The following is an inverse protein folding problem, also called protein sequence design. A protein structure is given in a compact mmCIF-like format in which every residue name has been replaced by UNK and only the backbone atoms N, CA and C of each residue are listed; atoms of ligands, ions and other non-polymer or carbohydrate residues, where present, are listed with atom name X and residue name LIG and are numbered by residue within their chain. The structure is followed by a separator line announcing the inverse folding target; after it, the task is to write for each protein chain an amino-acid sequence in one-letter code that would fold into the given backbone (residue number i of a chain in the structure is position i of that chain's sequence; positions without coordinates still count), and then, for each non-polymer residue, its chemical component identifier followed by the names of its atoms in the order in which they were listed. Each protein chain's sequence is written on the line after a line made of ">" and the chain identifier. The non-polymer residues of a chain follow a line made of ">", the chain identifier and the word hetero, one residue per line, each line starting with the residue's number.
data_IF_851445016142
#
_entry.id   IF_851445016142
#
_cell.length_a   1.000
_cell.length_b   1.000
_cell.length_c   1.000
_cell.angle_alpha   90.00
_cell.angle_beta   90.00
_cell.angle_gamma   90.00
#
_symmetry.space_group_name_H-M   'P 1'
#
loop_
_entity.id
_entity.type
_entity.pdbx_description
1 polymer ?
#
# COMPACT_ATOMS: atom_id res chain seq x y z
N UNK A 1 43.32 10.96 7.76
CA UNK A 1 41.91 10.51 7.39
C UNK A 1 41.10 11.01 7.92
N UNK A 2 40.97 12.07 8.93
CA UNK A 2 39.68 12.32 9.95
C UNK A 2 38.49 13.22 9.45
N UNK A 3 39.07 14.35 8.22
CA UNK A 3 38.37 15.06 7.62
C UNK A 3 37.58 14.26 6.02
N UNK A 4 38.34 13.45 6.03
CA UNK A 4 37.50 12.76 4.48
C UNK A 4 36.03 11.79 4.58
N UNK A 5 35.46 11.73 5.71
CA UNK A 5 33.98 11.10 5.84
C UNK A 5 33.37 11.96 5.32
N UNK A 6 33.68 13.43 6.30
CA UNK A 6 32.66 14.57 6.14
C UNK A 6 33.06 15.53 4.86
N UNK A 7 34.38 15.32 4.27
CA UNK A 7 34.31 15.70 2.99
C UNK A 7 33.11 14.84 1.94
N UNK A 8 33.50 13.78 1.94
CA UNK A 8 32.91 12.91 0.96
C UNK A 8 31.19 12.85 1.50
N UNK A 9 30.37 13.58 2.59
CA UNK A 9 28.77 13.67 3.31
C UNK A 9 28.41 12.52 3.93
N UNK A 10 29.41 11.72 4.47
CA UNK A 10 28.49 10.67 4.98
C UNK A 10 28.05 10.52 6.40
N UNK A 11 27.89 11.80 7.18
CA UNK A 11 27.09 11.98 8.24
C UNK A 11 25.71 12.15 7.82
N UNK A 12 25.57 13.21 6.82
CA UNK A 12 24.09 13.47 6.57
C UNK A 12 23.35 11.93 5.39
N UNK A 13 24.01 11.28 4.93
CA UNK A 13 23.56 9.94 3.95
C UNK A 13 23.54 9.12 4.96
N UNK A 14 24.09 8.87 6.01
CA UNK A 14 23.93 8.10 7.34
C UNK A 14 22.60 8.31 8.16
N UNK A 15 22.67 9.56 7.97
CA UNK A 15 21.45 10.23 9.00
C UNK A 15 19.92 10.17 8.09
N UNK A 16 20.34 10.13 6.81
CA UNK A 16 19.53 10.21 5.52
C UNK A 16 18.50 9.20 5.31
N UNK A 17 19.86 8.28 4.94
CA UNK A 17 19.33 6.58 5.22
C UNK A 17 18.55 5.81 6.41
N UNK A 18 18.91 6.13 7.77
CA UNK A 18 18.17 5.85 9.04
C UNK A 18 17.07 6.51 8.60
N UNK A 19 16.58 7.46 8.53
CA UNK A 19 15.22 8.30 8.22
C UNK A 19 14.50 7.65 7.19
N UNK A 20 15.27 7.34 6.54
CA UNK A 20 14.37 6.58 5.40
C UNK A 20 14.02 4.80 5.50
N UNK A 21 14.81 4.41 6.33
CA UNK A 21 14.30 3.31 6.91
C UNK A 21 13.23 3.15 8.27
N UNK A 22 13.87 4.29 8.70
CA UNK A 22 12.56 4.52 9.99
C UNK A 22 11.23 5.01 9.68
N UNK A 23 11.03 5.35 8.23
CA UNK A 23 9.94 5.76 7.45
C UNK A 23 9.12 4.97 7.24
N UNK A 24 9.85 3.68 6.55
CA UNK A 24 9.70 2.87 5.69
C UNK A 24 9.28 1.47 6.70
N UNK A 25 9.83 1.51 7.99
CA UNK A 25 9.40 0.26 8.95
C UNK A 25 8.42 0.09 9.31
N UNK A 26 7.05 0.52 9.28
CA UNK A 26 5.71 0.63 9.33
C UNK A 26 4.94 0.02 8.27
N UNK A 27 5.50 0.14 7.06
CA UNK A 27 5.14 -0.52 5.87
C UNK A 27 5.70 -1.92 5.34
N UNK A 28 7.02 -1.92 6.15
CA UNK A 28 7.83 -2.79 5.18
C UNK A 28 7.75 -3.92 6.48
N UNK A 29 7.21 -4.44 7.67
CA UNK A 29 7.22 -5.12 8.09
C UNK A 29 6.22 -6.50 7.51
N UNK A 30 6.97 -7.24 7.79
CA UNK A 30 6.41 -8.97 6.86
C UNK A 30 5.12 -9.17 7.25
N UNK A 31 4.94 -8.71 8.02
CA UNK A 31 2.99 -8.80 8.53
C UNK A 31 2.34 -7.72 7.86
N UNK A 32 2.73 -6.97 7.25
CA UNK A 32 1.92 -5.76 6.75
C UNK A 32 2.22 -5.82 4.84
N UNK A 33 3.13 -6.19 4.92
CA UNK A 33 3.57 -6.48 3.16
C UNK A 33 2.76 -7.68 3.09
N UNK A 34 2.32 -8.96 4.03
CA UNK A 34 1.47 -10.23 3.95
C UNK A 34 0.15 -9.84 3.87
N UNK A 35 -0.01 -8.97 4.55
CA UNK A 35 -1.62 -8.20 4.44
C UNK A 35 -1.70 -7.54 3.28
N UNK A 36 -1.16 -6.71 2.95
CA UNK A 36 -1.35 -6.06 1.30
C UNK A 36 -1.36 -6.79 0.45
N UNK A 37 -0.67 -7.79 0.72
CA UNK A 37 -0.17 -8.80 -0.72
C UNK A 37 -1.51 -9.31 -0.87
N UNK A 38 -2.37 -10.24 0.94
CA UNK A 38 -3.38 -10.80 0.83
C UNK A 38 -4.97 -9.84 0.34
N UNK A 39 -5.08 -8.65 0.68
CA UNK A 39 -5.61 -7.74 0.06
C UNK A 39 -5.99 -7.49 -0.96
N UNK A 40 -4.64 -7.90 -1.88
CA UNK A 40 -4.51 -7.31 -3.05
C UNK A 40 -5.15 -8.75 -3.86
N UNK A 41 -4.63 -9.60 -3.76
CA UNK A 41 -4.71 -11.39 -4.11
C UNK A 41 -6.15 -11.89 -3.85
N UNK A 42 -6.50 -11.28 -2.47
CA UNK A 42 -7.81 -12.06 -2.20
C UNK A 42 -9.15 -11.30 -2.61
N UNK A 43 -9.34 -10.15 -2.12
CA UNK A 43 -10.27 -8.97 -2.30
C UNK A 43 -9.85 -8.34 -3.63
N UNK A 44 -9.05 -7.68 -4.32
CA UNK A 44 -8.92 -6.85 -5.66
C UNK A 44 -9.01 -7.62 -6.32
N UNK A 45 -8.24 -8.85 -6.52
CA UNK A 45 -8.14 -9.51 -7.87
C UNK A 45 -8.98 -10.06 -8.46
N UNK A 46 -10.43 -10.87 -7.28
CA UNK A 46 -11.22 -11.58 -7.60
C UNK A 46 -12.72 -10.58 -7.90
N UNK A 47 -12.35 -8.85 -7.18
CA UNK A 47 -12.97 -7.92 -8.26
C UNK A 47 -12.89 -7.77 -9.52
N UNK A 48 -11.54 -8.15 -10.00
CA UNK A 48 -11.56 -7.98 -11.20
C UNK A 48 -12.24 -9.03 -12.61
N UNK A 49 -12.78 -10.23 -11.34
CA UNK A 49 -13.42 -11.16 -12.42
C UNK A 49 -15.29 -11.12 -12.23
N UNK A 50 -15.33 -10.25 -11.69
CA UNK A 50 -17.01 -9.68 -11.75
C UNK A 50 -16.94 -8.80 -12.70
N UNK A 51 -15.98 -7.51 -13.11
CA UNK A 51 -16.21 -6.90 -14.09
C UNK A 51 -16.98 -7.18 -15.28
N UNK A 52 -16.75 -8.35 -15.66
CA UNK A 52 -17.75 -8.52 -17.20
C UNK A 52 -19.10 -9.01 -16.64
N UNK A 53 -19.58 -8.77 -15.25
CA UNK A 53 -21.09 -8.65 -15.32
C UNK A 53 -21.20 -7.63 -14.96
N UNK A 54 -20.37 -6.83 -14.22
CA UNK A 54 -21.10 -5.43 -13.95
C UNK A 54 -20.76 -4.29 -15.00
N UNK A 55 -21.20 -4.50 -16.28
CA UNK A 55 -20.97 -3.82 -17.62
C UNK A 55 -22.01 -3.12 -18.18
N UNK A 56 -22.13 -1.85 -19.00
CA UNK A 56 -23.15 -1.40 -19.23
C UNK A 56 -24.30 -2.46 -20.40
N UNK A 57 -23.13 -3.41 -20.99
CA UNK A 57 -24.13 -4.11 -21.86
C UNK A 57 -25.06 -4.93 -21.00
N UNK A 58 -24.76 -5.26 -19.85
CA UNK A 58 -25.70 -6.34 -18.93
C UNK A 58 -26.68 -5.65 -18.44
N UNK A 59 -26.00 -4.07 -17.62
CA UNK A 59 -26.92 -3.37 -17.41
C UNK A 59 -27.94 -3.04 -18.48
N UNK A 60 -27.81 -2.55 -19.29
CA UNK A 60 -29.29 -2.67 -20.41
C UNK A 60 -29.76 -3.93 -20.97
N UNK A 61 -29.38 -5.13 -20.79
CA UNK A 61 -29.85 -6.40 -21.11
C UNK A 61 -30.98 -6.63 -19.30
N UNK A 62 -30.83 -5.61 -18.16
CA UNK A 62 -31.38 -6.07 -17.25
C UNK A 62 -32.55 -4.99 -17.35
N UNK A 63 -31.94 -4.13 -17.89
CA UNK A 63 -33.25 -2.56 -17.74
C UNK A 63 -34.32 -3.11 -18.94
N UNK A 64 -34.06 -4.22 -19.86
CA UNK A 64 -34.65 -4.51 -20.88
C UNK A 64 -35.88 -5.62 -19.88
N UNK A 65 -35.27 -6.49 -18.97
CA UNK A 65 -36.08 -7.26 -18.18
C UNK A 65 -37.11 -6.47 -17.80
N UNK A 66 -36.59 -5.28 -16.98
CA UNK A 66 -37.55 -4.76 -16.11
C UNK A 66 -38.54 -4.03 -16.83
N UNK A 67 -38.44 -3.45 -18.61
CA UNK A 67 -39.58 -3.39 -18.90
C UNK A 67 -40.49 -4.24 -19.54
N UNK A 68 -39.75 -5.49 -19.71
CA UNK A 68 -40.75 -6.45 -19.64
C UNK A 68 -42.18 -7.06 -18.30
N UNK A 69 -41.45 -6.60 -16.97
CA UNK A 69 -41.68 -6.81 -16.05
C UNK A 69 -43.48 -5.62 -16.03
N UNK A 70 -42.60 -4.48 -16.28
CA UNK A 70 -43.54 -3.21 -16.07
C UNK A 70 -44.97 -3.72 -16.76
N UNK A 71 -44.48 -4.00 -18.57
CA UNK A 71 -45.47 -4.41 -18.97
C UNK A 71 -46.43 -5.21 -18.99
N UNK A 72 -45.77 -6.72 -18.21
CA UNK A 72 -46.73 -7.52 -17.89
C UNK A 72 -47.43 -7.40 -16.64
N UNK A 73 -46.96 -5.88 -15.76
CA UNK A 73 -47.24 -6.01 -14.60
C UNK A 73 -48.82 -5.11 -15.30
N UNK A 74 -48.66 -3.90 -16.29
CA UNK A 74 -49.62 -3.06 -17.00
C UNK A 74 -50.65 -4.43 -17.54
N UNK A 75 -50.51 -5.21 -17.94
CA UNK A 75 -51.36 -6.53 -18.81
C UNK A 75 -51.98 -7.34 -17.86
N UNK A 76 -51.41 -7.34 -16.19
CA UNK A 76 -51.76 -8.39 -15.07
C UNK A 76 -53.16 -7.09 -14.47
N UNK A 77 -53.31 -5.95 -14.65
CA UNK A 77 -54.57 -5.14 -14.29
C UNK A 77 -55.46 -5.64 -15.33
N UNK A 78 -55.57 -5.68 -15.99
CA UNK A 78 -56.58 -5.99 -17.19
C UNK A 78 -57.04 -7.65 -17.08
N UNK A 79 -55.91 -8.58 -16.52
CA UNK A 79 -56.31 -9.94 -16.28
C UNK A 79 -57.38 -10.23 -15.28
N UNK A 80 -57.78 -9.44 -13.90
CA UNK A 80 -58.94 -10.08 -13.34
C UNK A 80 -60.04 -10.02 -13.90
N UNK A 81 -60.76 -8.31 -14.30
CA UNK A 81 -61.29 -8.25 -15.23
C UNK A 81 -61.70 -8.94 -16.88
N UNK A 82 -60.49 -9.81 -17.36
CA UNK A 82 -60.60 -10.15 -18.33
C UNK A 82 -61.18 -11.82 -18.26
N UNK A 83 -60.45 -12.66 -17.01
CA UNK A 83 -61.01 -13.92 -16.23
C UNK A 83 -62.76 -13.30 -15.41
N UNK A 84 -62.70 -12.40 -15.14
CA UNK A 84 -64.20 -12.22 -14.72
C UNK A 84 -65.52 -12.33 -16.12
N UNK A 85 -65.18 -11.71 -16.89
CA UNK A 85 -65.79 -11.94 -17.99
C UNK A 85 -65.76 -13.22 -18.58
N UNK A 86 -64.80 -13.90 -18.37
CA UNK A 86 -64.98 -15.34 -19.54
C UNK A 86 -65.59 -16.61 -18.48
N UNK A 87 -65.15 -16.03 -17.25
CA UNK A 87 -65.58 -16.82 -16.20
C UNK A 87 -67.19 -16.81 -15.96
N UNK A 88 -67.95 -15.71 -16.20
CA UNK A 88 -68.74 -14.88 -15.50
C UNK A 88 -68.94 -14.76 -14.59
N UNK A 89 -67.87 -14.33 -13.74
CA UNK A 89 -68.15 -13.72 -12.65
C UNK A 89 -67.78 -12.56 -12.52
N UNK A 90 -68.30 -12.22 -10.91
CA UNK A 90 -67.46 -10.88 -10.80
C UNK A 90 -65.64 -10.41 -10.40
N UNK A 91 -65.26 -8.97 -10.62
CA UNK A 91 -63.75 -9.10 -10.53
C UNK A 91 -63.38 -9.26 -8.55
N UNK A 92 -64.17 -9.19 -8.20
CA UNK A 92 -64.05 -9.83 -6.66
C UNK A 92 -64.59 -11.04 -5.98
N UNK A 93 -64.89 -11.35 -6.65
CA UNK A 93 -65.36 -13.50 -6.75
C UNK A 93 -63.99 -13.51 -7.77
N UNK A 94 -63.52 -13.31 -8.63
CA UNK A 94 -62.19 -13.72 -9.01
C UNK A 94 -60.75 -13.79 -8.04
N UNK A 95 -60.83 -12.23 -7.63
CA UNK A 95 -59.91 -12.54 -6.88
C UNK A 95 -60.10 -13.45 -5.43
N UNK A 96 -61.06 -13.37 -5.11
CA UNK A 96 -61.50 -14.16 -4.02
C UNK A 96 -60.76 -15.85 -4.05
N UNK A 97 -61.35 -15.92 -5.61
CA UNK A 97 -61.22 -17.49 -5.73
C UNK A 97 -59.50 -17.69 -5.84
N UNK A 98 -59.22 -16.57 -6.68
CA UNK A 98 -57.41 -16.96 -6.67
C UNK A 98 -57.06 -17.03 -5.13
N UNK A 99 -57.09 -15.87 -4.45
CA UNK A 99 -56.98 -16.14 -3.25
C UNK A 99 -56.80 -17.43 -2.44
N UNK A 100 -58.21 -18.11 -2.62
CA UNK A 100 -58.01 -19.55 -1.86
C UNK A 100 -57.74 -20.67 -2.62
N UNK A 101 -57.99 -20.51 -4.20
CA UNK A 101 -57.55 -21.80 -4.73
C UNK A 101 -56.29 -21.48 -5.60
N UNK A 102 -55.39 -20.61 -5.92
CA UNK A 102 -54.18 -20.24 -6.58
C UNK A 102 -53.44 -19.05 -5.29
N UNK A 103 -53.02 -19.41 -3.86
CA UNK A 103 -52.31 -18.11 -2.90
C UNK A 103 -51.24 -17.66 -3.87
N UNK A 104 -50.23 -18.96 -4.06
CA UNK A 104 -49.30 -18.11 -4.68
C UNK A 104 -49.38 -17.06 -5.82
N UNK A 105 -49.84 -17.72 -6.68
CA UNK A 105 -50.81 -16.57 -8.03
C UNK A 105 -50.60 -15.08 -7.43
N UNK A 106 -52.20 -14.93 -6.38
CA UNK A 106 -52.10 -13.75 -5.97
C UNK A 106 -50.85 -13.13 -5.22
N UNK A 107 -50.15 -13.85 -3.94
CA UNK A 107 -49.31 -13.25 -3.76
C UNK A 107 -47.98 -12.56 -4.72
N UNK A 108 -47.89 -13.31 -5.92
CA UNK A 108 -47.04 -12.65 -6.88
C UNK A 108 -47.48 -11.52 -7.54
N UNK A 109 -49.08 -11.36 -7.77
CA UNK A 109 -49.57 -10.57 -8.07
C UNK A 109 -49.39 -9.05 -7.39
N UNK A 110 -49.83 -9.47 -6.32
CA UNK A 110 -49.60 -8.42 -5.08
C UNK A 110 -48.53 -8.08 -4.76
N UNK A 111 -47.10 -8.71 -5.45
CA UNK A 111 -45.71 -8.16 -5.15
C UNK A 111 -44.87 -7.84 -6.21
N UNK A 112 -45.65 -8.22 -7.31
CA UNK A 112 -44.93 -7.54 -8.23
C UNK A 112 -44.66 -5.90 -8.74
N UNK A 113 -45.35 -4.71 -7.92
CA UNK A 113 -44.60 -3.53 -7.88
C UNK A 113 -43.85 -3.50 -6.92
N UNK A 114 -43.74 -4.27 -5.87
CA UNK A 114 -42.44 -3.85 -5.07
C UNK A 114 -41.07 -4.36 -5.64
N UNK A 115 -41.54 -5.80 -6.00
CA UNK A 115 -40.56 -6.18 -6.61
C UNK A 115 -39.89 -5.48 -7.79
N UNK A 116 -40.77 -4.65 -8.67
CA UNK A 116 -40.15 -3.75 -10.10
C UNK A 116 -39.21 -2.57 -9.43
N UNK A 117 -39.62 -2.24 -8.88
CA UNK A 117 -39.12 -0.84 -7.61
C UNK A 117 -38.02 -1.46 -7.48
N UNK A 118 -37.78 -2.54 -6.44
CA UNK A 118 -36.57 -2.93 -5.59
C UNK A 118 -35.28 -3.44 -6.97
N UNK A 119 -35.91 -4.13 -8.19
CA UNK A 119 -34.98 -4.68 -8.96
C UNK A 119 -34.63 -3.07 -9.77
N UNK A 120 -35.59 -2.10 -10.05
CA UNK A 120 -35.38 -0.94 -10.59
C UNK A 120 -34.05 -0.21 -9.62
N UNK A 121 -34.40 -0.07 -8.37
CA UNK A 121 -33.08 0.19 -7.34
C UNK A 121 -31.82 -0.23 -7.83
N UNK A 122 -32.23 -1.65 -7.85
CA UNK A 122 -30.69 -2.48 -8.11
C UNK A 122 -29.71 -2.16 -9.67
N UNK A 123 -30.56 -2.30 -10.26
CA UNK A 123 -30.06 -1.56 -11.25
C UNK A 123 -29.79 -0.07 -11.48
N UNK A 124 -30.56 0.73 -11.07
CA UNK A 124 -29.59 2.38 -10.37
C UNK A 124 -28.51 2.32 -10.20
N UNK A 125 -28.49 1.48 -9.03
CA UNK A 125 -27.18 1.65 -8.31
C UNK A 125 -25.97 0.40 -9.37
N UNK A 126 -26.67 -0.29 -9.91
CA UNK A 126 -25.54 -1.05 -11.13
C UNK A 126 -24.88 0.41 -11.90
N UNK A 127 -25.70 0.89 -12.98
CA UNK A 127 -25.47 1.96 -13.82
C UNK A 127 -25.08 2.71 -13.14
N UNK A 128 -24.80 3.31 -11.88
CA UNK A 128 -23.99 4.52 -11.70
C UNK A 128 -22.55 3.95 -10.95
N UNK A 129 -22.61 3.27 -10.63
CA UNK A 129 -20.99 2.05 -10.31
C UNK A 129 -20.72 1.26 -11.82
N UNK A 130 -21.16 1.17 -12.86
CA UNK A 130 -20.58 0.29 -14.10
C UNK A 130 -19.36 1.49 -14.40
N UNK A 131 -18.87 2.34 -14.17
CA UNK A 131 -17.87 3.21 -14.66
C UNK A 131 -16.37 3.21 -13.84
N UNK A 132 -16.52 2.82 -12.82
CA UNK A 132 -16.15 2.71 -11.59
C UNK A 132 -15.30 1.51 -11.48
N UNK A 133 -16.33 0.33 -11.72
CA UNK A 133 -15.87 -1.47 -11.84
C UNK A 133 -15.26 -2.12 -13.45
N UNK A 134 -15.59 -0.99 -14.51
CA UNK A 134 -14.60 -1.10 -15.71
C UNK A 134 -13.02 -0.86 -15.50
N UNK A 135 -12.76 0.19 -14.34
CA UNK A 135 -11.51 0.56 -14.47
C UNK A 135 -10.53 -0.53 -13.44
N UNK A 136 -11.62 -1.39 -12.96
CA UNK A 136 -10.67 -2.03 -12.06
C UNK A 136 -9.71 -3.09 -12.23
N UNK A 137 -9.78 -3.78 -13.62
CA UNK A 137 -8.54 -4.40 -14.21
C UNK A 137 -7.39 -3.52 -14.75
N UNK A 138 -7.74 -2.10 -14.87
CA UNK A 138 -6.47 -1.37 -15.01
C UNK A 138 -5.53 -0.71 -13.79
N UNK A 139 -6.44 -0.64 -12.67
CA UNK A 139 -6.24 -0.58 -11.63
C UNK A 139 -5.69 -1.46 -10.92
N UNK A 140 -6.06 -2.92 -10.90
CA UNK A 140 -5.05 -4.01 -10.43
C UNK A 140 -3.74 -4.59 -11.38
N UNK A 141 -3.58 -3.83 -12.61
CA UNK A 141 -2.37 -3.99 -13.42
C UNK A 141 -1.61 -2.88 -13.08
N UNK A 142 -2.28 -1.82 -12.27
CA UNK A 142 -0.95 -0.74 -12.03
C UNK A 142 -0.53 -0.89 -10.62
N UNK A 143 -1.22 -1.53 -9.67
CA UNK A 143 -1.17 -1.58 -8.31
C UNK A 143 -0.18 -3.19 -8.11
N UNK A 144 -0.35 -4.01 -8.72
CA UNK A 144 0.05 -5.50 -9.01
C UNK A 144 1.94 -5.39 -8.67
N UNK A 145 2.43 -4.29 -9.77
CA UNK A 145 4.03 -4.53 -9.63
C UNK A 145 4.68 -3.96 -8.44
N UNK A 146 3.49 -3.14 -7.82
CA UNK A 146 3.85 -2.62 -6.20
C UNK A 146 3.57 -3.61 -5.17
N UNK A 147 3.27 -3.88 -4.75
CA UNK A 147 2.74 -5.09 -4.20
C UNK A 147 4.19 -6.23 -4.54
N UNK A 148 3.81 -7.14 -5.11
CA UNK A 148 5.31 -7.75 -6.11
C UNK A 148 6.78 -6.99 -5.31
N UNK A 149 6.47 -5.95 -5.56
CA UNK A 149 8.26 -5.50 -5.63
C UNK A 149 8.02 -5.25 -4.10
N UNK A 150 7.22 -4.92 -3.02
CA UNK A 150 7.07 -4.80 -1.33
C UNK A 150 7.44 -6.50 -1.11
N UNK A 151 6.66 -7.22 -1.81
CA UNK A 151 7.23 -8.73 -1.75
C UNK A 151 8.43 -9.23 -1.54
N UNK A 152 9.21 -8.76 -2.91
CA UNK A 152 10.62 -8.97 -3.01
C UNK A 152 11.33 -8.48 -2.64
N UNK A 153 11.15 -7.40 -1.95
CA UNK A 153 11.77 -6.24 -0.94
C UNK A 153 11.96 -6.77 0.75
N UNK A 154 10.75 -7.13 1.12
CA UNK A 154 10.86 -7.28 2.31
C UNK A 154 11.95 -7.55 3.14
N UNK A 155 12.11 -9.07 2.60
CA UNK A 155 13.56 -10.07 2.85
C UNK A 155 15.06 -8.65 3.05
N UNK A 156 15.32 -8.30 2.02
CA UNK A 156 15.75 -7.13 2.07
C UNK A 156 16.07 -5.93 2.71
N UNK A 157 14.85 -5.19 3.22
CA UNK A 157 14.62 -4.55 4.20
C UNK A 157 14.91 -4.93 5.75
N UNK A 158 14.28 -6.26 5.87
CA UNK A 158 14.31 -6.71 7.10
C UNK A 158 15.87 -7.01 7.54
N UNK A 159 17.00 -7.26 6.61
CA UNK A 159 18.22 -7.14 6.76
C UNK A 159 18.74 -6.23 7.14
N UNK A 160 18.65 -4.67 6.26
CA UNK A 160 19.49 -3.57 6.24
C UNK A 160 18.53 -2.90 7.74
N UNK A 161 17.51 -3.37 8.51
CA UNK A 161 16.74 -2.97 9.38
C UNK A 161 17.47 -3.54 10.41
N UNK A 162 17.69 -4.65 10.20
CA UNK A 162 18.96 -5.36 11.45
C UNK A 162 20.14 -4.90 11.84
N UNK A 163 20.95 -4.08 11.10
CA UNK A 163 21.75 -3.45 11.47
C UNK A 163 21.81 -2.20 11.94
N UNK A 164 22.95 -2.18 12.66
CA UNK A 164 22.97 -0.80 13.92
C UNK A 164 22.95 0.34 12.89
N UNK A 165 22.42 1.34 14.03
CA UNK A 165 22.31 2.66 13.18
C UNK A 165 23.24 3.06 12.64
N UNK A 166 22.55 3.98 11.41
CA UNK A 166 23.77 4.26 10.14
C UNK A 166 24.31 5.16 10.71
N UNK A 167 23.73 6.01 11.63
CA UNK A 167 24.71 6.97 11.94
C UNK A 167 26.09 6.54 12.98
N UNK A 168 26.24 5.24 13.90
CA UNK A 168 27.50 4.42 14.12
C UNK A 168 28.60 4.86 13.24
N UNK A 169 27.93 4.30 11.93
CA UNK A 169 29.23 4.46 11.20
C UNK A 169 30.39 5.35 11.31
N UNK A 170 29.49 7.09 11.23
CA UNK A 170 30.44 7.92 11.17
C UNK A 170 31.25 7.91 11.96
N UNK A 171 30.75 7.70 13.72
CA UNK A 171 31.53 7.47 14.83
C UNK A 171 32.54 6.65 14.82
N UNK A 172 32.40 5.46 14.54
CA UNK A 172 33.42 4.33 14.13
C UNK A 172 34.79 5.06 13.28
N UNK A 173 34.89 5.56 12.68
CA UNK A 173 35.92 6.52 11.51
C UNK A 173 36.72 7.87 12.62
N UNK A 174 35.65 8.45 13.29
CA UNK A 174 35.64 9.70 13.85
C UNK A 174 36.66 9.62 15.32
N UNK A 175 36.18 8.66 15.94
CA UNK A 175 36.80 8.53 17.39
C UNK A 175 38.21 7.61 17.43
N UNK A 176 38.28 6.51 16.70
CA UNK A 176 39.83 6.54 16.44
C UNK A 176 40.69 7.69 15.70
N UNK A 177 40.33 8.30 14.93
CA UNK A 177 41.06 8.78 14.37
C UNK A 177 41.59 10.46 15.25
N UNK A 178 40.36 11.08 15.75
CA UNK A 178 40.45 11.63 16.68
C UNK A 178 41.50 11.06 18.43
N UNK A 179 41.50 10.13 18.56
CA UNK A 179 42.26 9.47 19.55
C UNK A 179 43.83 9.24 18.98
N UNK A 180 44.22 8.84 17.62
CA UNK A 180 45.49 9.44 17.47
C UNK A 180 45.81 10.55 17.16
N UNK A 181 45.19 11.64 16.53
CA UNK A 181 45.64 13.18 16.74
C UNK A 181 45.89 13.36 18.14
N UNK A 182 45.05 13.01 18.94
CA UNK A 182 45.50 13.37 20.18
C UNK A 182 46.81 12.92 20.72
N UNK A 183 47.08 11.75 20.72
CA UNK A 183 48.45 10.80 21.28
C UNK A 183 49.40 11.16 20.29
N UNK A 184 48.93 11.47 18.92
CA UNK A 184 50.13 12.03 18.10
C UNK A 184 50.66 13.76 18.49
N UNK A 185 49.65 14.35 19.19
CA UNK A 185 50.18 15.73 19.65
C UNK A 185 50.67 15.75 21.35
N UNK A 186 49.92 14.63 21.95
CA UNK A 186 50.90 14.17 22.84
C UNK A 186 51.96 13.90 22.69
N UNK A 187 52.61 12.90 22.25
CA UNK A 187 54.09 12.48 21.81
C UNK A 187 54.91 13.55 21.25
N UNK A 188 54.47 14.84 20.47
CA UNK A 188 55.15 15.51 19.65
C UNK A 188 55.47 16.75 21.05
N UNK A 189 54.54 17.22 22.01
CA UNK A 189 54.68 18.13 22.95
C UNK A 189 55.61 17.35 23.95
N UNK A 190 55.38 15.90 24.29
CA UNK A 190 56.77 15.43 25.26
C UNK A 190 57.58 15.27 24.89
N UNK A 191 57.92 15.24 23.34
CA UNK A 191 59.33 15.16 23.60
C UNK A 191 60.08 16.10 22.98
N UNK A 192 59.31 17.19 22.58
CA UNK A 192 59.91 18.50 22.83
C UNK A 192 60.34 18.95 23.72
N UNK A 193 60.00 18.46 24.73
CA UNK A 193 60.69 19.33 26.17
C UNK A 193 62.31 18.63 26.46
N UNK A 194 62.87 17.54 26.14
CA UNK A 194 63.71 16.58 26.29
C UNK A 194 64.84 17.45 25.48
N UNK A 195 64.76 18.24 24.23
CA UNK A 195 66.03 18.60 23.35
C UNK A 195 66.44 20.00 23.83
N UNK A 196 65.86 20.63 24.38
CA UNK A 196 66.42 21.91 24.89
C UNK A 196 68.04 22.12 26.05
N UNK A 197 67.78 21.11 26.87
CA UNK A 197 69.06 20.64 27.79
C UNK A 197 70.32 19.52 27.05
N UNK A 198 71.44 20.23 26.44
CA UNK A 198 72.82 19.50 26.23
C UNK A 198 72.84 19.11 24.55
N UNK A 199 73.14 20.59 23.84
CA UNK A 199 74.49 20.43 22.78
C UNK A 199 74.98 21.43 22.66
N UNK A 200 76.31 21.05 24.02
CA UNK A 200 77.88 21.65 23.78
C UNK A 200 78.86 20.72 22.62
N UNK A 201 78.84 20.25 21.34
CA UNK A 201 79.85 19.66 20.86
C UNK A 201 80.65 21.02 20.08
N UNK A 202 82.34 21.11 20.47
CA UNK A 202 83.34 20.68 19.48
C UNK A 202 84.31 21.68 20.45
N UNK A 203 85.41 20.94 20.92
CA UNK A 203 86.95 20.00 20.02
C UNK A 203 87.62 21.46 19.21
N UNK A 204 88.88 21.25 20.03
CA UNK A 204 90.07 21.46 19.93
C UNK A 204 91.08 21.16 20.55
N UNK A 205 92.09 20.19 21.23
CA UNK A 205 93.27 20.76 21.50
C UNK A 205 94.43 20.73 19.87
N UNK A 206 95.66 20.82 20.12
CA UNK A 206 96.73 21.00 20.49
C UNK A 206 98.22 21.94 20.31
N UNK A 207 98.54 22.43 21.51
CA UNK A 207 100.19 22.20 20.98
C UNK A 207 101.22 22.88 22.14
N UNK A 208 102.08 22.49 22.59
CA UNK A 208 103.32 22.71 22.80
C UNK A 208 103.80 23.84 23.48
N UNK A 209 105.13 24.37 24.58
CA UNK A 209 106.24 24.99 24.65
C UNK A 209 106.23 25.29 26.22
N UNK A 210 106.76 24.79 26.47
CA UNK A 210 108.58 24.91 26.73
C UNK A 210 108.73 25.74 28.11
N UNK A 211 109.96 25.24 28.75
CA UNK A 211 111.06 25.43 30.12
C UNK A 211 110.87 27.03 30.56
N UNK A 212 111.13 27.26 31.85
CA UNK A 212 112.28 27.03 32.39
C UNK A 212 111.83 26.65 33.68
#
# INVERSE_FOLDING_TARGET
>A
MIAAPFALGFPSKASDGQAMLDNFHPLMQQANVDKTAAYYNDVFVPLGDVVPAMSAENVAHFNAYLEGIKGMQTDSEKLIPGLAVALDMTPAQVQEFLGTNYPAMSQMLAGLPQMSADFGTLLGIMSDNVAIFEQVPAGLDHYRPLVTTMEQNVGYYNSADSLPNFRLFTWFFVVPGVLILLLSCWGLFFAGQHRFAGMHIHHRTPMAGAAH
#
